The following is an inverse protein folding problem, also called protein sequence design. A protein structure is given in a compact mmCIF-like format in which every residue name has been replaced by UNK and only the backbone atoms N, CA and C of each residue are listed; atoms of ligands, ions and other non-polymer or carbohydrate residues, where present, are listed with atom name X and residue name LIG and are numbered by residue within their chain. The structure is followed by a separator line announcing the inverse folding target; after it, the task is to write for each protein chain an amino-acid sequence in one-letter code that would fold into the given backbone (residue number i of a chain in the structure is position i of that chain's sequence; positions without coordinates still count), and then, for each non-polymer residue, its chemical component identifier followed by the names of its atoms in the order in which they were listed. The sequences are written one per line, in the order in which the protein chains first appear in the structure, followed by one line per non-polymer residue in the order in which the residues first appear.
data_IF_322936956057
#
_entry.id   IF_322936956057
#
_cell.length_a   1.000
_cell.length_b   1.000
_cell.length_c   1.000
_cell.angle_alpha   90.00
_cell.angle_beta   90.00
_cell.angle_gamma   90.00
#
_symmetry.space_group_name_H-M   'P 1'
#
loop_
_entity.id
_entity.type
_entity.pdbx_description
1 polymer ?
#
# COMPACT_ATOMS: atom_id res chain seq x y z
N UNK A 1 -76.33 11.03 23.71
CA UNK A 1 -75.64 9.45 24.21
C UNK A 1 -74.65 9.18 23.99
N UNK A 2 -73.49 8.78 24.77
CA UNK A 2 -72.17 8.30 24.14
C UNK A 2 -71.08 8.88 25.17
N UNK A 3 -70.70 8.76 26.17
CA UNK A 3 -69.96 9.19 26.80
C UNK A 3 -68.32 8.71 26.11
N UNK A 4 -67.01 9.47 26.47
CA UNK A 4 -65.81 8.77 26.13
C UNK A 4 -64.92 9.64 26.64
N UNK A 5 -64.82 9.79 28.18
CA UNK A 5 -63.90 10.17 28.92
C UNK A 5 -62.28 9.54 28.62
N UNK A 6 -61.17 10.08 28.14
CA UNK A 6 -60.10 9.26 27.81
C UNK A 6 -58.94 10.42 28.58
N UNK A 7 -58.36 9.47 29.57
CA UNK A 7 -57.46 9.43 30.81
C UNK A 7 -56.34 9.89 30.18
N UNK A 8 -55.40 11.12 30.53
CA UNK A 8 -53.72 11.62 30.16
C UNK A 8 -53.28 10.31 30.13
N UNK A 9 -52.02 10.68 29.19
CA UNK A 9 -50.45 10.11 29.61
C UNK A 9 -49.28 11.30 28.43
N UNK A 10 -48.62 12.02 29.49
CA UNK A 10 -47.86 12.86 29.00
C UNK A 10 -46.58 12.16 28.71
N UNK A 11 -45.75 12.22 27.39
CA UNK A 11 -44.92 11.23 27.49
C UNK A 11 -43.76 11.85 26.61
N UNK A 12 -43.06 12.69 27.41
CA UNK A 12 -42.02 13.56 26.73
C UNK A 12 -40.85 12.57 25.93
N UNK A 13 -40.90 12.34 25.14
CA UNK A 13 -39.39 11.56 23.74
C UNK A 13 -38.94 12.87 23.86
N UNK A 14 -37.41 12.09 24.47
CA UNK A 14 -36.22 13.20 24.01
C UNK A 14 -36.00 13.05 22.50
N UNK A 15 -35.14 14.63 22.18
CA UNK A 15 -34.27 14.87 20.98
C UNK A 15 -33.58 14.15 20.79
N UNK A 16 -32.49 12.59 20.58
CA UNK A 16 -31.33 12.19 20.74
C UNK A 16 -31.07 13.21 19.67
N UNK A 17 -30.09 13.95 19.65
CA UNK A 17 -28.79 14.66 18.79
C UNK A 17 -28.11 13.42 18.72
N UNK A 18 -28.11 12.86 17.78
CA UNK A 18 -27.19 11.80 17.11
C UNK A 18 -25.86 12.81 16.72
N UNK A 19 -24.92 12.83 17.50
CA UNK A 19 -23.39 13.27 17.20
C UNK A 19 -23.12 12.11 16.40
N UNK A 20 -22.81 12.61 15.02
CA UNK A 20 -22.05 12.07 13.85
C UNK A 20 -20.65 12.60 14.46
N UNK A 21 -19.61 10.93 14.61
CA UNK A 21 -18.36 11.30 14.98
C UNK A 21 -17.65 11.50 13.78
N UNK A 22 -17.35 12.69 13.69
CA UNK A 22 -16.58 12.96 12.10
C UNK A 22 -15.46 12.67 12.77
N UNK A 23 -14.82 11.36 11.35
CA UNK A 23 -13.91 10.47 11.16
C UNK A 23 -13.15 11.33 10.84
N UNK A 24 -11.83 12.17 11.38
CA UNK A 24 -10.62 12.57 10.91
C UNK A 24 -10.43 12.05 10.16
N UNK A 25 -10.13 12.43 8.49
CA UNK A 25 -9.54 12.05 7.25
C UNK A 25 -8.42 12.53 7.75
N UNK A 26 -7.09 11.36 7.99
CA UNK A 26 -5.92 11.95 8.30
C UNK A 26 -5.33 11.82 6.74
N UNK A 27 -4.78 13.61 6.19
CA UNK A 27 -4.59 13.54 5.20
C UNK A 27 -3.16 12.85 5.13
N UNK A 28 -2.89 11.78 4.66
CA UNK A 28 -1.73 10.81 4.14
C UNK A 28 -1.14 12.15 3.25
N UNK A 29 -0.16 12.76 3.91
CA UNK A 29 1.03 13.52 3.34
C UNK A 29 1.13 12.83 1.85
N UNK A 30 0.86 13.30 1.06
CA UNK A 30 1.23 12.30 -0.58
C UNK A 30 2.79 12.42 -0.78
N UNK A 31 3.10 11.36 -0.40
CA UNK A 31 4.68 11.36 -0.37
C UNK A 31 5.19 11.63 -1.79
N UNK A 32 5.94 12.32 -2.13
CA UNK A 32 6.60 12.65 -3.74
C UNK A 32 6.76 11.11 -4.13
N UNK A 33 6.73 11.22 -6.01
CA UNK A 33 6.53 10.02 -6.46
C UNK A 33 7.67 9.43 -6.36
N UNK A 34 8.03 8.26 -6.75
CA UNK A 34 9.44 7.75 -7.00
C UNK A 34 9.44 8.05 -8.45
N UNK A 35 11.23 8.03 -8.82
CA UNK A 35 11.36 8.51 -9.93
C UNK A 35 11.78 7.08 -10.92
N UNK A 36 11.66 7.04 -11.81
CA UNK A 36 12.12 5.99 -13.02
C UNK A 36 13.34 6.34 -13.00
N UNK A 37 14.59 5.88 -13.45
CA UNK A 37 15.79 6.50 -13.91
C UNK A 37 16.59 5.50 -14.55
N UNK A 38 17.50 6.03 -15.21
CA UNK A 38 18.45 4.78 -16.20
C UNK A 38 19.74 4.21 -14.47
N UNK A 39 19.83 2.94 -15.18
CA UNK A 39 20.25 2.09 -13.98
C UNK A 39 22.22 2.24 -14.60
N UNK A 40 22.42 3.56 -13.91
CA UNK A 40 23.42 4.19 -14.35
C UNK A 40 24.64 4.54 -12.92
N UNK A 41 23.82 4.14 -12.15
CA UNK A 41 24.72 3.95 -10.22
C UNK A 41 24.02 3.08 -9.58
N UNK A 42 25.18 2.35 -8.83
CA UNK A 42 24.66 1.22 -8.37
C UNK A 42 23.84 1.93 -6.29
N UNK A 43 23.53 2.88 -5.98
CA UNK A 43 23.17 3.39 -5.49
C UNK A 43 21.22 3.16 -5.11
N UNK A 44 20.69 2.89 -6.72
CA UNK A 44 19.24 3.26 -6.53
C UNK A 44 18.77 1.97 -6.28
N UNK A 45 17.37 1.82 -5.96
CA UNK A 45 17.02 0.89 -5.75
C UNK A 45 16.23 0.13 -7.33
N UNK A 46 17.45 -0.88 -7.58
CA UNK A 46 16.77 -1.94 -8.76
C UNK A 46 16.16 -3.18 -8.98
N UNK A 47 14.94 -2.83 -9.54
CA UNK A 47 14.39 -4.76 -9.81
C UNK A 47 14.75 -5.56 -10.61
N UNK A 48 15.47 -6.25 -10.85
CA UNK A 48 15.53 -7.43 -12.03
C UNK A 48 14.43 -8.16 -12.20
N UNK A 49 13.94 -8.10 -13.33
CA UNK A 49 13.13 -8.95 -13.78
C UNK A 49 13.16 -9.85 -15.56
N UNK A 50 11.93 -11.08 -15.35
CA UNK A 50 12.22 -11.67 -17.09
C UNK A 50 13.59 -12.29 -17.01
N UNK A 51 14.08 -13.07 -16.08
CA UNK A 51 15.25 -13.93 -15.61
C UNK A 51 16.57 -12.91 -15.59
N UNK A 52 16.51 -11.89 -15.11
CA UNK A 52 17.55 -10.61 -15.43
C UNK A 52 18.00 -10.10 -16.47
N UNK A 53 16.64 -10.49 -17.71
CA UNK A 53 16.63 -9.80 -18.99
C UNK A 53 16.82 -8.09 -18.84
N UNK A 54 15.27 -7.60 -17.85
CA UNK A 54 15.11 -6.47 -17.62
C UNK A 54 15.51 -5.53 -16.08
N UNK A 55 16.59 -4.36 -15.95
CA UNK A 55 16.31 -4.04 -15.04
C UNK A 55 15.75 -2.86 -14.92
N UNK A 56 14.79 -2.59 -13.41
CA UNK A 56 13.92 -1.76 -13.53
C UNK A 56 14.91 -0.43 -12.31
N UNK A 57 15.43 0.54 -12.61
CA UNK A 57 15.99 1.46 -11.50
C UNK A 57 15.27 2.66 -10.87
N UNK A 58 14.98 2.82 -9.39
CA UNK A 58 13.88 3.91 -8.85
C UNK A 58 14.92 4.77 -8.11
N UNK A 59 14.45 5.64 -8.30
CA UNK A 59 15.19 7.12 -7.38
C UNK A 59 14.63 8.09 -6.83
N UNK A 60 14.71 9.09 -5.42
CA UNK A 60 14.17 9.72 -4.53
C UNK A 60 13.31 8.78 -3.38
N UNK A 61 13.55 9.39 -2.27
CA UNK A 61 12.28 8.92 -1.12
C UNK A 61 11.14 9.18 -1.95
N UNK A 62 9.92 8.71 -1.36
CA UNK A 62 8.58 8.50 -2.28
C UNK A 62 7.92 6.96 -1.83
N UNK A 63 6.50 7.30 -2.58
CA UNK A 63 6.33 5.92 -2.66
C UNK A 63 5.24 5.86 -4.05
N UNK A 64 4.95 4.60 -4.80
CA UNK A 64 3.98 4.70 -5.91
C UNK A 64 3.50 3.68 -6.01
N UNK A 65 2.45 2.81 -6.41
CA UNK A 65 2.00 2.01 -7.00
C UNK A 65 2.92 1.34 -8.38
N UNK A 66 2.91 0.47 -8.60
CA UNK A 66 3.71 -0.30 -9.75
C UNK A 66 2.72 -1.67 -10.23
N UNK A 67 3.25 -2.16 -11.62
CA UNK A 67 2.66 -3.78 -11.85
C UNK A 67 4.07 -4.22 -12.47
N UNK A 68 4.86 -4.70 -11.58
CA UNK A 68 6.57 -5.35 -12.12
C UNK A 68 6.42 -6.66 -11.98
N UNK A 69 5.79 -7.31 -13.38
CA UNK A 69 5.67 -8.85 -13.40
C UNK A 69 7.19 -9.61 -13.50
N UNK A 70 7.07 -10.72 -12.76
CA UNK A 70 8.22 -11.95 -12.99
C UNK A 70 9.62 -11.36 -12.52
N UNK A 71 9.70 -11.03 -11.24
CA UNK A 71 10.79 -10.73 -10.61
C UNK A 71 11.44 -11.58 -10.10
N UNK A 72 12.91 -11.55 -10.27
CA UNK A 72 13.73 -12.63 -9.60
C UNK A 72 14.67 -11.95 -8.63
N UNK A 73 15.22 -10.93 -8.59
CA UNK A 73 15.80 -10.04 -7.48
C UNK A 73 15.54 -8.94 -7.03
N UNK A 74 15.91 -7.94 -6.45
CA UNK A 74 15.39 -6.68 -5.90
C UNK A 74 17.06 -6.19 -4.90
N UNK A 75 17.35 -5.09 -5.28
CA UNK A 75 18.73 -4.39 -4.65
C UNK A 75 18.07 -3.20 -4.23
N UNK A 76 18.68 -3.01 -2.85
CA UNK A 76 17.98 -1.76 -2.36
C UNK A 76 19.03 -0.49 -2.50
N UNK A 77 20.03 -0.50 -2.68
CA UNK A 77 21.39 0.16 -3.18
C UNK A 77 21.48 0.89 -1.64
N UNK A 78 21.89 2.24 -1.79
CA UNK A 78 21.67 2.85 -0.53
C UNK A 78 20.43 3.48 -0.11
N UNK A 79 19.06 2.68 -0.17
CA UNK A 79 17.95 3.04 0.39
C UNK A 79 17.88 2.27 1.18
N UNK A 80 16.42 2.36 2.13
CA UNK A 80 15.97 1.60 2.91
C UNK A 80 14.56 1.50 1.89
N UNK A 81 14.31 0.18 1.58
CA UNK A 81 12.78 -0.07 0.70
C UNK A 81 12.18 -0.74 1.19
N UNK A 82 10.49 -0.32 1.27
CA UNK A 82 9.71 -1.56 1.13
C UNK A 82 8.56 -1.79 0.40
N UNK A 83 8.62 -2.73 -0.04
CA UNK A 83 7.09 -3.25 -1.16
C UNK A 83 6.68 -4.54 -0.99
N UNK A 84 5.66 -4.12 -1.69
CA UNK A 84 4.41 -5.07 -1.55
C UNK A 84 4.42 -5.71 -3.01
N UNK A 85 4.06 -7.07 -2.68
CA UNK A 85 4.15 -7.93 -3.62
C UNK A 85 2.85 -8.94 -3.92
N UNK A 86 2.98 -9.69 -4.90
CA UNK A 86 1.55 -10.92 -4.92
C UNK A 86 2.46 -11.73 -5.28
N UNK A 87 2.62 -13.04 -4.50
CA UNK A 87 3.65 -14.21 -4.74
C UNK A 87 3.03 -15.33 -5.88
N UNK A 88 1.93 -15.87 -6.09
CA UNK A 88 1.32 -16.10 -7.25
C UNK A 88 0.37 -15.86 -7.54
N UNK A 89 -0.27 -15.99 -9.30
CA UNK A 89 -0.90 -15.25 -9.89
C UNK A 89 -2.44 -15.46 -9.08
N UNK A 90 -2.55 -16.88 -8.97
CA UNK A 90 -3.57 -17.87 -8.45
C UNK A 90 -4.03 -17.76 -6.49
N UNK A 91 -2.96 -17.02 -6.59
CA UNK A 91 -3.42 -16.58 -4.85
C UNK A 91 -3.30 -14.98 -4.94
N UNK A 92 -4.41 -14.48 -4.47
CA UNK A 92 -4.71 -12.85 -4.54
C UNK A 92 -3.63 -12.46 -2.91
N UNK A 93 -3.24 -13.39 -2.50
CA UNK A 93 -2.28 -12.53 -1.03
C UNK A 93 -1.23 -11.35 -1.54
N UNK A 94 -1.42 -10.63 -0.46
CA UNK A 94 -0.46 -9.58 -0.72
C UNK A 94 0.62 -9.61 0.73
N UNK A 95 1.98 -9.95 -0.03
CA UNK A 95 3.39 -9.97 1.38
C UNK A 95 3.89 -8.60 1.06
N UNK A 96 4.90 -8.57 2.29
CA UNK A 96 5.19 -7.23 2.38
C UNK A 96 7.17 -6.99 2.74
N UNK A 97 8.02 -6.57 2.46
CA UNK A 97 9.45 -7.32 2.53
C UNK A 97 9.96 -5.80 2.92
N UNK A 98 10.25 -5.49 3.66
CA UNK A 98 11.40 -4.31 3.88
C UNK A 98 12.98 -4.39 3.79
N UNK A 99 13.59 -4.03 2.84
CA UNK A 99 14.99 -3.78 2.66
C UNK A 99 15.82 -2.94 3.45
N UNK A 100 16.72 -3.06 4.42
CA UNK A 100 17.69 -2.26 4.85
C UNK A 100 18.78 -1.80 3.37
N UNK A 101 20.01 -0.59 3.76
CA UNK A 101 20.81 -0.37 2.84
C UNK A 101 21.32 -1.40 2.46
N UNK A 102 22.04 -1.71 1.37
CA UNK A 102 22.90 -2.36 1.02
C UNK A 102 22.38 -3.88 1.01
N UNK A 103 21.23 -4.36 0.38
CA UNK A 103 20.69 -5.40 0.95
C UNK A 103 20.08 -6.10 -0.27
N UNK A 104 20.01 -6.93 -1.00
CA UNK A 104 19.87 -8.03 -1.76
C UNK A 104 18.38 -8.94 -1.78
N UNK A 105 17.26 -9.11 -2.05
CA UNK A 105 16.47 -9.67 -1.97
C UNK A 105 16.18 -10.52 -3.36
N UNK A 106 15.90 -12.24 -2.88
CA UNK A 106 15.51 -13.31 -3.49
C UNK A 106 14.55 -13.87 -3.77
N UNK A 107 13.32 -13.99 -4.19
CA UNK A 107 12.24 -14.78 -3.56
C UNK A 107 12.02 -16.43 -3.88
N UNK A 108 13.29 -16.47 -4.81
CA UNK A 108 13.41 -18.54 -4.77
C UNK A 108 12.69 -18.53 -6.03
N UNK A 109 12.41 -19.56 -6.65
CA UNK A 109 11.80 -20.27 -7.35
C UNK A 109 10.17 -21.04 -7.22
N UNK A 110 8.99 -20.67 -7.76
CA UNK A 110 9.13 -19.88 -9.11
C UNK A 110 9.31 -18.21 -8.68
N UNK A 111 9.70 -17.86 -9.70
CA UNK A 111 10.06 -16.32 -9.58
C UNK A 111 8.55 -15.20 -9.26
N UNK A 112 8.82 -14.12 -8.92
CA UNK A 112 7.82 -13.55 -8.09
C UNK A 112 6.33 -12.97 -9.15
N UNK A 113 5.54 -12.92 -9.06
CA UNK A 113 4.48 -12.54 -10.11
C UNK A 113 4.39 -11.55 -10.39
N UNK A 114 4.02 -10.59 -9.18
CA UNK A 114 3.96 -9.28 -9.15
C UNK A 114 4.83 -8.70 -8.23
N UNK A 115 5.42 -7.16 -8.18
CA UNK A 115 5.30 -6.07 -7.32
C UNK A 115 4.26 -5.23 -7.48
N UNK A 116 3.33 -5.17 -6.56
CA UNK A 116 2.21 -3.70 -7.16
C UNK A 116 2.66 -2.19 -6.13
N UNK A 117 3.42 -2.28 -5.22
CA UNK A 117 3.39 -1.05 -4.53
C UNK A 117 4.74 -0.72 -3.82
N UNK A 118 5.63 0.44 -4.35
CA UNK A 118 7.45 0.58 -3.74
C UNK A 118 7.09 1.39 -2.65
N UNK A 119 8.36 1.72 -2.06
CA UNK A 119 8.10 2.99 -1.17
C UNK A 119 10.21 3.23 -0.68
N UNK A 120 10.18 4.04 -0.96
CA UNK A 120 11.88 4.65 -0.65
C UNK A 120 11.73 5.41 0.24
N UNK A 121 12.65 5.33 1.79
CA UNK A 121 12.63 6.26 2.66
C UNK A 121 13.78 7.22 2.59
#
# INVERSE_FOLDING_TARGET
MGRSLGVAAAAVAALAATALPAVAAADAAAAAPINRTNCNQNDYLEIHNNNGRDTLCFANAGEMPVAIYGVNWVESGNNSVTFQFQRNESDPRIETVTLGKWSQWNPGQPYLHKILWIKIH
#
